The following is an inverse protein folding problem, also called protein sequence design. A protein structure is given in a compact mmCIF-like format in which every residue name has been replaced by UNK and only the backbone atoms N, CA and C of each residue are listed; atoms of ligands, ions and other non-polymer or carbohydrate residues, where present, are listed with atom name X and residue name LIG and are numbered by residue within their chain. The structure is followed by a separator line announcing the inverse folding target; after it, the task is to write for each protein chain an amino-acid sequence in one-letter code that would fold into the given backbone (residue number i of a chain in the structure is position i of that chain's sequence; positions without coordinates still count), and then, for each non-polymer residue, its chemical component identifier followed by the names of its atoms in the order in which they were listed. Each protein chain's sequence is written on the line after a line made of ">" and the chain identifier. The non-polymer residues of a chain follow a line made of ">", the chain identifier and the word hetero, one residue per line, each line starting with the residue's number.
data_IF_248306040810
#
_entry.id   IF_248306040810
#
_cell.length_a   1.000
_cell.length_b   1.000
_cell.length_c   1.000
_cell.angle_alpha   90.00
_cell.angle_beta   90.00
_cell.angle_gamma   90.00
#
_symmetry.space_group_name_H-M   'P 1'
#
loop_
_entity.id
_entity.type
_entity.pdbx_description
1 polymer ?
#
# COMPACT_ATOMS: atom_id res chain seq x y z
N UNK A 1 12.79 -0.52 -10.53
CA UNK A 1 14.27 0.15 -10.43
C UNK A 1 15.42 -0.37 -11.04
N UNK A 2 15.57 -1.78 -10.42
CA UNK A 2 17.00 -3.01 -10.84
C UNK A 2 17.40 -2.48 -12.36
N UNK A 3 16.66 -2.77 -12.96
CA UNK A 3 16.87 -2.59 -15.10
C UNK A 3 16.83 -1.31 -15.39
N UNK A 4 16.46 0.31 -14.91
CA UNK A 4 17.25 1.57 -15.09
C UNK A 4 18.17 1.64 -14.63
N UNK A 5 18.60 1.36 -13.14
CA UNK A 5 19.88 1.49 -12.72
C UNK A 5 21.09 0.59 -13.68
N UNK A 6 20.92 -0.71 -14.19
CA UNK A 6 21.41 -1.70 -15.05
C UNK A 6 21.83 -0.35 -16.93
N UNK A 7 20.33 -0.10 -16.72
CA UNK A 7 20.79 0.70 -18.14
C UNK A 7 21.76 1.80 -18.22
N UNK A 8 21.66 2.35 -17.18
CA UNK A 8 21.92 3.86 -16.52
C UNK A 8 23.64 3.75 -16.27
N UNK A 9 24.03 2.65 -15.91
CA UNK A 9 25.54 2.36 -15.88
C UNK A 9 26.19 2.13 -16.96
N UNK A 10 25.15 0.67 -18.18
CA UNK A 10 25.46 0.67 -19.74
C UNK A 10 25.66 1.74 -20.79
N UNK A 11 24.67 2.46 -20.63
CA UNK A 11 25.21 3.78 -20.89
C UNK A 11 25.76 4.77 -20.52
N UNK A 12 26.39 4.84 -18.90
CA UNK A 12 27.39 5.62 -18.88
C UNK A 12 28.92 5.06 -18.76
N UNK A 13 28.54 3.78 -19.11
CA UNK A 13 29.86 2.57 -19.56
C UNK A 13 30.46 3.07 -21.04
N UNK A 14 29.43 2.79 -21.88
CA UNK A 14 29.01 3.44 -23.35
C UNK A 14 29.64 4.59 -23.73
N UNK A 15 28.56 5.44 -23.31
CA UNK A 15 29.17 6.72 -23.52
C UNK A 15 30.91 7.51 -23.33
N UNK A 16 31.49 6.73 -22.32
CA UNK A 16 32.45 6.40 -21.36
C UNK A 16 34.02 5.54 -23.10
N UNK A 17 33.65 4.94 -23.19
CA UNK A 17 33.71 4.23 -23.99
C UNK A 17 34.73 5.05 -24.95
N UNK A 18 33.40 5.56 -25.94
CA UNK A 18 32.84 6.56 -26.68
C UNK A 18 33.91 7.74 -27.17
N UNK A 19 33.73 8.27 -25.75
CA UNK A 19 34.54 9.53 -25.33
C UNK A 19 36.05 9.33 -25.55
N UNK A 20 36.78 7.91 -24.94
CA UNK A 20 38.15 7.35 -24.91
C UNK A 20 38.10 7.14 -26.15
N UNK A 21 37.77 6.52 -27.29
CA UNK A 21 37.65 6.20 -28.66
C UNK A 21 37.98 7.71 -29.41
N UNK A 22 37.23 8.31 -28.91
CA UNK A 22 36.79 9.68 -30.23
C UNK A 22 37.40 11.04 -29.78
N UNK A 23 37.49 11.33 -28.82
CA UNK A 23 37.84 12.81 -27.64
C UNK A 23 38.85 12.74 -26.79
N UNK A 24 39.20 14.55 -25.66
CA UNK A 24 40.17 14.33 -25.61
C UNK A 24 39.73 13.38 -23.59
N UNK A 25 40.99 13.17 -23.32
CA UNK A 25 40.90 12.33 -21.77
C UNK A 25 40.12 13.25 -21.08
N UNK A 26 40.50 14.10 -21.04
CA UNK A 26 39.58 14.47 -20.22
C UNK A 26 38.24 15.05 -19.45
N UNK A 27 37.88 14.87 -20.59
CA UNK A 27 36.10 14.75 -20.43
C UNK A 27 35.25 13.31 -20.24
N UNK A 28 36.29 12.28 -20.03
CA UNK A 28 36.27 11.05 -19.72
C UNK A 28 35.51 11.16 -18.28
N UNK A 29 36.63 11.66 -17.22
CA UNK A 29 36.33 11.67 -15.72
C UNK A 29 35.21 12.41 -15.71
N UNK A 30 34.67 13.56 -15.83
CA UNK A 30 34.06 14.49 -15.74
C UNK A 30 32.38 13.84 -16.30
N UNK A 31 32.66 12.97 -17.52
CA UNK A 31 31.07 12.08 -17.95
C UNK A 31 30.71 10.62 -17.11
N UNK A 32 32.31 10.25 -16.13
CA UNK A 32 32.01 9.33 -15.34
C UNK A 32 31.23 9.70 -14.23
N UNK A 33 32.12 10.83 -13.25
CA UNK A 33 31.50 11.64 -12.28
C UNK A 33 30.21 12.08 -12.40
N UNK A 34 29.40 12.72 -13.51
CA UNK A 34 28.16 12.85 -13.97
C UNK A 34 26.96 11.65 -14.11
N UNK A 35 27.51 10.81 -14.49
CA UNK A 35 27.39 9.56 -14.56
C UNK A 35 26.62 8.60 -13.01
N UNK A 36 27.90 8.82 -12.17
CA UNK A 36 28.05 8.04 -10.97
C UNK A 36 26.72 9.03 -9.99
N UNK A 37 26.65 10.22 -10.28
CA UNK A 37 25.83 11.15 -9.74
C UNK A 37 24.29 11.05 -10.23
N UNK A 38 24.09 10.51 -11.16
CA UNK A 38 22.30 10.52 -11.96
C UNK A 38 22.55 9.01 -11.56
N UNK A 39 23.25 7.71 -11.25
CA UNK A 39 22.86 6.66 -10.59
C UNK A 39 22.70 6.44 -9.14
N UNK A 40 23.66 7.77 -8.04
CA UNK A 40 23.32 7.89 -7.42
C UNK A 40 22.04 8.53 -6.46
N UNK A 41 21.51 9.39 -7.66
CA UNK A 41 20.46 10.16 -7.57
C UNK A 41 19.46 9.05 -7.66
N UNK A 42 18.96 7.84 -8.31
CA UNK A 42 18.06 7.13 -9.37
C UNK A 42 17.97 5.73 -7.69
N UNK A 43 18.80 5.60 -7.00
CA UNK A 43 19.02 5.28 -6.00
C UNK A 43 18.18 5.30 -4.87
N UNK A 44 18.82 6.42 -4.60
CA UNK A 44 17.93 7.40 -3.36
C UNK A 44 16.24 7.69 -3.57
N UNK A 45 15.99 7.86 -5.23
CA UNK A 45 14.77 7.96 -5.77
C UNK A 45 13.56 6.67 -5.23
N UNK A 46 14.70 5.72 -5.58
CA UNK A 46 13.98 4.16 -5.53
C UNK A 46 14.13 3.40 -4.07
N UNK A 47 14.61 3.94 -3.19
CA UNK A 47 14.65 4.11 -1.82
C UNK A 47 13.29 5.10 -1.36
N UNK A 48 13.32 5.63 -1.74
CA UNK A 48 12.19 7.12 -1.24
C UNK A 48 10.76 6.34 -1.97
N UNK A 49 10.65 6.13 -2.90
CA UNK A 49 9.39 5.23 -3.82
C UNK A 49 9.17 4.11 -2.70
N UNK A 50 10.04 3.08 -2.57
CA UNK A 50 9.69 2.24 -1.88
C UNK A 50 9.36 2.07 -0.30
N UNK A 51 10.09 3.40 0.36
CA UNK A 51 9.49 3.82 1.32
C UNK A 51 8.11 4.55 1.64
N UNK A 52 7.77 4.79 0.42
CA UNK A 52 6.19 5.75 0.13
C UNK A 52 4.93 4.44 -0.06
N UNK A 53 5.51 3.71 -1.13
CA UNK A 53 4.31 2.81 -1.26
C UNK A 53 4.35 1.97 0.01
N UNK A 54 5.22 1.54 0.68
CA UNK A 54 5.30 0.39 1.78
C UNK A 54 4.40 1.20 3.06
N UNK A 55 4.08 2.27 3.45
CA UNK A 55 3.25 3.03 4.11
C UNK A 55 1.78 3.49 3.86
N UNK A 56 1.98 3.91 2.56
CA UNK A 56 0.30 4.06 1.58
C UNK A 56 -0.57 2.81 1.68
N UNK A 57 0.16 1.63 1.41
CA UNK A 57 -0.80 0.62 1.68
C UNK A 57 -1.79 0.77 2.69
N UNK A 58 -1.43 0.48 4.23
CA UNK A 58 -1.51 0.73 5.59
C UNK A 58 -2.50 1.86 5.45
N UNK A 59 -2.19 3.01 5.09
CA UNK A 59 -3.10 4.39 5.22
C UNK A 59 -4.57 4.06 3.82
N UNK A 60 -4.45 3.59 3.19
CA UNK A 60 -5.65 3.19 2.24
C UNK A 60 -5.87 2.04 2.40
N UNK A 61 -5.96 0.84 3.28
CA UNK A 61 -6.60 -0.19 3.82
C UNK A 61 -7.67 0.83 5.22
N UNK A 62 -6.77 1.24 5.86
CA UNK A 62 -7.40 1.80 7.00
C UNK A 62 -8.69 2.69 6.40
N UNK A 63 -8.09 4.13 5.22
CA UNK A 63 -9.11 4.80 4.70
C UNK A 63 -10.39 4.02 4.08
N UNK A 64 -10.15 2.63 3.29
CA UNK A 64 -11.05 1.87 3.00
C UNK A 64 -11.57 1.39 4.46
N UNK A 65 -11.74 1.20 5.53
CA UNK A 65 -12.25 0.27 6.37
C UNK A 65 -13.52 1.37 6.75
N UNK A 66 -12.76 2.90 7.07
CA UNK A 66 -13.83 4.05 7.87
C UNK A 66 -14.29 4.23 6.77
N UNK A 67 -14.08 4.44 5.33
CA UNK A 67 -15.28 4.74 4.55
C UNK A 67 -16.31 3.73 4.34
N UNK A 68 -16.13 2.34 4.20
CA UNK A 68 -17.26 1.90 4.57
C UNK A 68 -17.93 1.50 5.66
N UNK A 69 -17.79 1.80 6.83
CA UNK A 69 -18.62 1.95 8.06
C UNK A 69 -19.45 3.41 7.89
N UNK A 70 -18.75 4.51 7.17
CA UNK A 70 -19.53 5.83 7.43
C UNK A 70 -20.95 6.03 6.05
N UNK A 71 -20.64 4.65 5.05
CA UNK A 71 -21.41 4.25 4.22
C UNK A 71 -22.34 3.77 4.61
N UNK A 72 -22.25 2.85 5.80
CA UNK A 72 -23.45 1.41 6.39
C UNK A 72 -24.04 2.79 7.23
N UNK A 73 -23.41 3.48 8.00
CA UNK A 73 -23.98 4.52 8.78
C UNK A 73 -25.37 5.31 8.24
N UNK A 74 -24.82 6.16 6.97
CA UNK A 74 -25.90 6.73 6.57
C UNK A 74 -26.78 6.01 5.94
N UNK A 75 -26.64 4.63 5.03
CA UNK A 75 -27.65 3.69 4.61
C UNK A 75 -28.41 2.85 6.00
N UNK A 76 -28.05 3.29 6.99
CA UNK A 76 -28.92 2.68 8.17
C UNK A 76 -29.62 4.37 8.38
N UNK A 77 -29.05 5.36 8.50
CA UNK A 77 -29.95 6.03 9.12
C UNK A 77 -30.47 6.71 7.74
N UNK A 78 -30.89 6.25 6.59
CA UNK A 78 -31.55 6.94 5.51
C UNK A 78 -32.85 5.69 5.82
N UNK A 79 -32.63 4.41 5.77
CA UNK A 79 -33.55 3.13 6.22
C UNK A 79 -34.59 3.69 7.42
N UNK A 80 -33.83 4.06 8.96
CA UNK A 80 -34.85 4.31 9.95
C UNK A 80 -35.78 6.12 9.74
N UNK A 81 -35.26 6.11 8.30
CA UNK A 81 -36.31 8.08 8.64
C UNK A 81 -37.44 7.04 7.36
N UNK A 82 -37.02 5.87 6.86
CA UNK A 82 -38.45 5.49 6.15
C UNK A 82 -39.82 5.05 6.85
N UNK A 83 -40.97 5.91 6.46
CA UNK A 83 -42.13 5.62 7.03
C UNK A 83 -42.94 4.12 7.47
N UNK A 84 -42.19 3.09 6.94
CA UNK A 84 -42.09 1.42 6.92
C UNK A 84 -41.61 0.49 8.09
N UNK A 85 -40.33 1.17 8.74
CA UNK A 85 -39.52 0.55 9.41
C UNK A 85 -39.47 1.39 10.53
N UNK A 86 -39.89 0.49 11.73
CA UNK A 86 -40.34 0.60 12.85
C UNK A 86 -39.12 0.60 13.92
N UNK A 87 -38.32 1.93 14.31
CA UNK A 87 -36.94 1.55 15.00
C UNK A 87 -36.84 0.98 15.85
N UNK A 88 -38.15 0.49 16.46
CA UNK A 88 -37.41 -0.46 18.21
C UNK A 88 -37.10 -1.87 17.42
N UNK A 89 -37.89 -2.69 16.26
CA UNK A 89 -37.60 -3.57 15.79
C UNK A 89 -36.92 -3.73 15.18
N UNK A 90 -36.40 -2.91 14.13
CA UNK A 90 -35.09 -3.17 13.35
C UNK A 90 -33.66 -2.70 15.00
N UNK A 91 -33.67 -1.81 15.50
CA UNK A 91 -32.66 -2.15 16.44
C UNK A 91 -32.77 -3.70 16.98
N UNK A 92 -33.86 -4.15 17.65
CA UNK A 92 -34.09 -5.90 17.78
C UNK A 92 -33.11 -6.74 17.01
N UNK A 93 -33.29 -6.25 15.69
CA UNK A 93 -32.85 -7.28 14.81
C UNK A 93 -31.68 -6.78 14.59
N UNK A 94 -30.76 -5.86 14.79
CA UNK A 94 -29.55 -5.67 14.83
C UNK A 94 -28.71 -6.03 16.01
N UNK A 95 -29.47 -6.09 17.11
CA UNK A 95 -28.95 -6.46 18.44
C UNK A 95 -28.87 -8.15 18.44
N UNK A 96 -29.85 -8.87 17.64
CA UNK A 96 -29.41 -10.62 18.10
C UNK A 96 -28.52 -10.85 16.65
N UNK A 97 -28.26 -10.15 15.44
CA UNK A 97 -27.23 -10.06 14.91
C UNK A 97 -25.60 -9.84 15.38
N UNK A 98 -25.78 -9.00 16.48
CA UNK A 98 -24.42 -8.76 17.21
C UNK A 98 -24.34 -9.96 18.21
N UNK A 99 -25.18 -10.34 19.01
CA UNK A 99 -25.54 -11.41 20.02
C UNK A 99 -24.73 -12.51 19.34
N UNK A 100 -25.58 -12.69 18.12
CA UNK A 100 -25.11 -14.25 17.58
C UNK A 100 -23.67 -14.04 16.94
N UNK A 101 -23.24 -13.01 16.98
CA UNK A 101 -21.76 -12.95 16.33
C UNK A 101 -20.99 -13.09 17.60
N UNK A 102 -21.15 -12.55 18.67
CA UNK A 102 -20.16 -13.02 19.28
C UNK A 102 -20.34 -14.27 20.34
N UNK A 103 -21.56 -14.90 20.03
CA UNK A 103 -21.81 -16.47 20.78
C UNK A 103 -21.06 -17.60 19.66
N UNK A 104 -21.28 -16.71 18.62
CA UNK A 104 -20.48 -17.33 17.27
C UNK A 104 -18.81 -17.53 17.47
N UNK A 105 -18.19 -16.16 18.04
CA UNK A 105 -17.18 -16.35 18.54
C UNK A 105 -16.19 -17.12 19.70
N UNK A 106 -17.14 -16.94 21.04
CA UNK A 106 -17.20 -17.57 22.53
C UNK A 106 -17.02 -19.16 21.81
N UNK A 107 -18.04 -19.75 20.77
CA UNK A 107 -18.13 -20.74 20.65
C UNK A 107 -17.24 -20.96 19.89
N UNK A 108 -16.58 -20.73 19.04
CA UNK A 108 -15.37 -21.21 18.29
C UNK A 108 -13.88 -21.30 18.50
N UNK A 109 -13.80 -20.37 19.46
CA UNK A 109 -12.82 -20.19 20.37
C UNK A 109 -12.31 -21.31 21.22
N UNK A 110 -13.68 -21.71 21.62
CA UNK A 110 -13.57 -22.87 22.72
C UNK A 110 -13.65 -24.18 22.26
N UNK A 111 -13.37 -24.34 20.63
CA UNK A 111 -13.79 -25.96 19.74
C UNK A 111 -12.07 -25.85 19.54
N UNK A 112 -11.40 -25.02 18.94
CA UNK A 112 -9.47 -24.53 18.64
C UNK A 112 -8.92 -25.40 19.85
N UNK A 113 -9.75 -24.95 21.25
CA UNK A 113 -8.80 -25.47 22.59
C UNK A 113 -9.18 -27.29 22.47
N UNK A 114 -10.40 -27.92 22.18
CA UNK A 114 -10.55 -28.68 22.73
C UNK A 114 -9.87 -29.97 21.48
N UNK A 115 -9.35 -29.28 20.30
CA UNK A 115 -8.79 -30.28 19.16
C UNK A 115 -6.86 -30.25 19.21
N UNK A 116 -6.22 -29.86 20.84
CA UNK A 116 -5.33 -30.09 20.99
C UNK A 116 -4.54 -30.63 21.82
N UNK A 117 -6.18 -31.52 22.63
CA UNK A 117 -5.70 -32.34 23.42
C UNK A 117 -5.73 -33.87 23.02
#
# INVERSE_FOLDING_TARGET
>A
MKRVLLFQILITLLGSLLLWAFSRPDLIASYAVGGALVAGNFLLLGTLINFIFKKKLIALMVLVIVFKYAILGIIIYLLVKQSWLVPLWFAAGVSSMMMGSVLYAVMFRNTDINTEE
#
